data_IF_618671601891
#
_entry.id   IF_618671601891
#
_cell.length_a   1.000
_cell.length_b   1.000
_cell.length_c   1.000
_cell.angle_alpha   90.00
_cell.angle_beta   90.00
_cell.angle_gamma   90.00
#
_symmetry.space_group_name_H-M   'P 1'
#
loop_
_entity.id
_entity.type
_entity.pdbx_description
1 polymer ?
#
# COMPACT_ATOMS: atom_id res chain seq x y z
N UNK A 1 -10.77 22.49 -15.49
CA UNK A 1 -9.13 22.32 -15.25
C UNK A 1 -8.79 20.77 -15.51
N UNK A 2 -8.75 20.50 -14.20
CA UNK A 2 -8.48 19.00 -13.61
C UNK A 2 -8.84 17.61 -14.78
N UNK A 3 -9.92 18.19 -15.46
CA UNK A 3 -10.28 16.68 -16.54
C UNK A 3 -9.82 16.79 -17.61
N UNK A 4 -9.61 18.40 -18.28
CA UNK A 4 -8.75 18.96 -20.03
C UNK A 4 -7.28 18.60 -19.40
N UNK A 5 -6.69 18.51 -18.24
CA UNK A 5 -5.23 18.06 -18.31
C UNK A 5 -5.16 16.72 -17.86
N UNK A 6 -5.69 15.83 -17.40
CA UNK A 6 -6.11 14.06 -17.45
C UNK A 6 -6.37 13.34 -18.70
N UNK A 7 -6.73 14.26 -19.08
CA UNK A 7 -6.83 14.11 -21.16
C UNK A 7 -6.29 14.61 -21.79
N UNK A 8 -5.61 15.16 -21.77
CA UNK A 8 -4.63 15.95 -22.14
C UNK A 8 -2.98 14.59 -22.18
N UNK A 9 -3.06 14.55 -20.97
CA UNK A 9 -1.89 13.12 -20.53
C UNK A 9 -2.15 12.01 -21.18
N UNK A 10 -3.75 11.59 -20.81
CA UNK A 10 -3.72 10.19 -21.98
C UNK A 10 -3.40 10.22 -23.35
N UNK A 11 -3.66 11.44 -23.92
CA UNK A 11 -4.13 11.31 -25.53
C UNK A 11 -1.90 11.73 -25.76
N UNK A 12 -0.91 12.04 -25.21
CA UNK A 12 0.44 12.20 -24.60
C UNK A 12 0.69 10.73 -24.68
N UNK A 13 0.52 10.43 -23.98
CA UNK A 13 0.27 8.80 -23.35
C UNK A 13 0.05 7.56 -24.98
N UNK A 14 -0.85 8.25 -25.64
CA UNK A 14 -1.24 7.16 -26.48
C UNK A 14 -0.34 7.43 -27.60
N UNK A 15 -0.19 8.72 -27.91
CA UNK A 15 0.89 9.07 -28.84
C UNK A 15 2.39 8.48 -29.17
N UNK A 16 2.78 8.50 -27.75
CA UNK A 16 4.22 8.21 -27.15
C UNK A 16 4.02 6.43 -27.06
N UNK A 17 3.17 5.70 -26.54
CA UNK A 17 2.91 4.25 -27.07
C UNK A 17 2.73 3.87 -28.34
N UNK A 18 2.29 5.03 -29.27
CA UNK A 18 2.45 4.74 -30.97
C UNK A 18 3.61 5.04 -31.35
N UNK A 19 4.23 6.09 -31.40
CA UNK A 19 5.25 6.22 -31.74
C UNK A 19 6.69 4.87 -30.98
N UNK A 20 5.98 4.78 -30.24
CA UNK A 20 7.03 3.20 -29.72
C UNK A 20 6.86 1.72 -30.19
N UNK A 21 5.29 1.98 -30.13
CA UNK A 21 4.73 0.62 -31.14
C UNK A 21 5.27 0.55 -32.38
N UNK A 22 6.07 1.77 -33.62
CA UNK A 22 6.14 2.38 -34.80
C UNK A 22 7.79 1.91 -34.90
N UNK A 23 8.15 2.07 -33.68
CA UNK A 23 10.06 2.06 -33.83
C UNK A 23 10.67 0.86 -33.13
N UNK A 24 11.80 0.57 -33.84
CA UNK A 24 12.42 -0.96 -33.77
C UNK A 24 12.89 -0.61 -32.33
N UNK A 25 13.06 0.43 -31.14
CA UNK A 25 13.13 -0.02 -29.73
C UNK A 25 11.52 -0.37 -29.39
N UNK A 26 11.14 -0.06 -29.58
CA UNK A 26 9.29 0.19 -28.54
C UNK A 26 8.90 -1.24 -29.49
N UNK A 27 9.49 -1.76 -30.13
CA UNK A 27 8.88 -3.19 -30.71
C UNK A 27 9.90 -4.44 -29.46
N UNK A 28 10.75 -4.10 -29.06
CA UNK A 28 11.23 -5.10 -27.70
C UNK A 28 10.62 -4.69 -26.25
N UNK A 29 10.95 -2.96 -26.03
CA UNK A 29 10.09 -2.21 -24.84
C UNK A 29 8.54 -2.59 -24.91
N UNK A 30 7.92 -2.39 -25.58
CA UNK A 30 6.68 -2.79 -25.23
C UNK A 30 6.19 -4.31 -25.03
N UNK A 31 6.67 -5.16 -25.42
CA UNK A 31 6.53 -6.50 -24.51
C UNK A 31 7.06 -6.80 -23.72
N UNK A 32 8.30 -6.23 -23.14
CA UNK A 32 9.05 -6.42 -22.08
C UNK A 32 8.04 -5.55 -20.64
N UNK A 33 7.82 -4.32 -21.11
CA UNK A 33 7.13 -3.62 -20.35
C UNK A 33 5.85 -4.25 -19.76
N UNK A 34 4.85 -5.05 -20.30
CA UNK A 34 3.66 -5.84 -20.97
C UNK A 34 4.16 -7.02 -19.81
N UNK A 35 5.40 -7.71 -20.09
CA UNK A 35 5.69 -8.77 -19.32
C UNK A 35 5.89 -8.37 -17.52
N UNK A 36 6.59 -6.99 -17.37
CA UNK A 36 6.51 -6.50 -16.22
C UNK A 36 5.38 -6.90 -15.77
N UNK A 37 4.55 -6.19 -16.22
CA UNK A 37 3.20 -5.63 -15.78
C UNK A 37 2.44 -6.99 -15.27
N UNK A 38 2.87 -8.05 -16.21
CA UNK A 38 1.65 -9.53 -15.99
C UNK A 38 2.95 -9.82 -15.43
N UNK A 39 3.87 -9.65 -14.84
CA UNK A 39 4.57 -10.67 -13.38
C UNK A 39 4.17 -9.57 -12.44
N UNK A 40 3.94 -7.99 -12.14
CA UNK A 40 3.96 -7.66 -10.77
C UNK A 40 2.44 -7.94 -10.65
N UNK A 41 1.25 -8.17 -11.60
CA UNK A 41 0.06 -8.54 -11.09
C UNK A 41 0.06 -10.46 -10.71
N UNK A 42 0.66 -10.81 -11.05
CA UNK A 42 0.81 -12.77 -10.89
C UNK A 42 1.34 -12.25 -9.27
N UNK A 43 2.31 -11.76 -8.54
CA UNK A 43 3.48 -11.27 -7.89
C UNK A 43 2.13 -10.72 -6.94
N UNK A 44 1.28 -9.50 -7.26
CA UNK A 44 0.46 -9.39 -6.19
C UNK A 44 -0.69 -10.25 -5.81
N UNK A 45 -1.12 -10.78 -6.65
CA UNK A 45 -2.14 -12.15 -6.54
C UNK A 45 -1.91 -13.28 -6.09
N UNK A 46 -0.31 -13.45 -6.19
CA UNK A 46 0.47 -14.86 -5.21
C UNK A 46 0.13 -14.30 -3.26
N UNK A 47 0.01 -12.96 -3.49
CA UNK A 47 0.25 -12.36 -2.14
C UNK A 47 -1.06 -12.57 -1.22
N UNK A 48 -1.15 -12.70 -0.23
CA UNK A 48 -2.26 -13.01 0.87
C UNK A 48 -2.85 -11.25 1.02
N UNK A 49 -3.54 -10.99 0.99
CA UNK A 49 -4.19 -9.26 0.39
C UNK A 49 -4.31 -8.79 2.50
N UNK A 50 -4.54 -7.81 2.56
CA UNK A 50 -4.54 -7.41 4.20
C UNK A 50 -5.91 -6.48 4.43
N UNK A 51 -6.47 -6.54 2.54
CA UNK A 51 -7.66 -5.65 2.63
C UNK A 51 -8.38 -6.12 1.30
N UNK A 52 -10.07 -6.03 0.84
CA UNK A 52 -10.28 -6.04 -0.54
C UNK A 52 -9.77 -5.86 -1.63
N UNK A 53 -9.82 -7.22 -2.38
CA UNK A 53 -9.17 -6.92 -3.55
C UNK A 53 -9.38 -6.05 -4.77
N UNK A 54 -10.19 -5.20 -4.50
CA UNK A 54 -10.78 -4.06 -5.04
C UNK A 54 -10.15 -2.86 -5.00
N UNK A 55 -9.21 -2.58 -3.00
CA UNK A 55 -8.87 -1.39 -2.55
C UNK A 55 -7.55 -1.26 -3.22
N UNK A 56 -7.48 -0.08 -3.88
CA UNK A 56 -6.22 0.67 -4.33
C UNK A 56 -6.28 2.17 -3.26
N UNK A 57 -4.68 2.52 -3.02
CA UNK A 57 -4.46 3.56 -2.31
C UNK A 57 -4.28 3.59 -0.79
N UNK A 58 -3.87 4.67 -0.22
CA UNK A 58 -3.59 4.50 1.22
C UNK A 58 -4.77 4.23 2.29
N UNK A 59 -4.24 3.74 3.06
CA UNK A 59 -4.96 2.58 4.07
C UNK A 59 -4.42 3.00 4.92
N UNK A 60 -5.22 2.35 6.40
CA UNK A 60 -4.68 2.81 7.91
C UNK A 60 -5.28 1.17 8.44
N UNK A 61 -4.34 0.55 9.05
CA UNK A 61 -5.02 -0.69 9.88
C UNK A 61 -3.99 -0.79 11.28
N UNK A 62 -4.98 -0.89 12.29
CA UNK A 62 -3.98 -1.09 13.91
C UNK A 62 -4.08 -2.93 13.72
N UNK A 63 -3.07 -2.81 14.06
CA UNK A 63 -2.70 -4.44 14.60
C UNK A 63 -2.17 -4.05 16.30
N UNK A 64 -3.35 -4.95 17.22
CA UNK A 64 -2.93 -5.23 18.41
C UNK A 64 -2.13 -6.57 18.26
N UNK A 65 -1.24 -6.43 19.64
CA UNK A 65 -0.65 -7.54 20.13
C UNK A 65 -0.75 -7.56 21.70
N UNK A 66 -0.42 -8.54 21.97
CA UNK A 66 -0.21 -8.51 23.90
C UNK A 66 1.10 -8.36 23.77
N UNK A 67 1.20 -7.61 24.94
CA UNK A 67 2.46 -6.92 25.92
C UNK A 67 3.24 -8.13 26.65
N UNK A 68 4.09 -8.99 25.99
CA UNK A 68 4.96 -9.83 27.22
C UNK A 68 5.82 -9.10 28.13
N UNK A 69 6.16 -8.03 28.48
CA UNK A 69 6.80 -7.45 29.64
C UNK A 69 6.17 -6.62 30.27
N UNK A 70 6.37 -6.81 31.47
CA UNK A 70 5.43 -6.24 32.58
C UNK A 70 5.91 -4.77 32.86
N UNK A 71 7.08 -4.46 32.88
CA UNK A 71 7.58 -2.71 33.06
C UNK A 71 7.36 -1.87 31.55
N UNK A 72 6.42 -2.39 30.74
CA UNK A 72 5.63 -1.45 29.99
C UNK A 72 4.59 -0.64 30.08
N UNK A 73 4.59 0.14 30.63
CA UNK A 73 3.21 1.23 30.83
C UNK A 73 2.86 1.92 29.80
N UNK A 74 1.37 2.14 29.62
CA UNK A 74 0.66 2.32 29.07
C UNK A 74 0.30 4.02 29.48
N UNK A 75 0.52 4.64 27.82
CA UNK A 75 1.26 6.31 27.40
C UNK A 75 -0.14 7.13 28.06
N UNK A 76 -1.56 6.63 28.18
CA UNK A 76 -2.49 7.57 29.15
C UNK A 76 -2.39 8.03 30.14
N UNK A 77 -1.95 6.87 31.08
CA UNK A 77 -2.55 6.66 32.11
C UNK A 77 -0.88 6.01 33.31
N UNK A 78 -0.38 5.98 32.59
CA UNK A 78 0.99 4.84 33.40
C UNK A 78 0.99 3.64 33.94
N UNK A 79 -0.37 3.04 33.69
CA UNK A 79 -0.30 1.93 34.73
C UNK A 79 0.47 0.97 33.83
N UNK A 80 0.55 -0.50 34.47
CA UNK A 80 1.37 -1.50 33.70
C UNK A 80 0.33 -1.42 32.28
N UNK A 81 1.04 -1.74 31.05
CA UNK A 81 0.00 -1.88 29.41
C UNK A 81 -0.11 -3.31 29.37
N UNK A 82 -1.22 -3.78 28.84
CA UNK A 82 -1.97 -5.26 28.75
C UNK A 82 -1.59 -5.23 27.14
N UNK A 83 -1.96 -4.95 26.55
CA UNK A 83 -1.97 -4.21 25.07
C UNK A 83 -0.84 -3.20 23.94
N UNK A 84 -0.43 -3.73 23.02
CA UNK A 84 0.23 -3.15 22.35
C UNK A 84 -0.60 -2.97 21.08
N UNK A 85 -0.67 -1.58 20.93
CA UNK A 85 -1.10 -1.39 19.35
C UNK A 85 -0.19 -0.57 18.58
N UNK A 86 -0.23 -1.18 17.06
CA UNK A 86 0.78 -0.37 16.08
C UNK A 86 -0.37 0.04 15.13
N UNK A 87 -0.10 1.15 14.62
CA UNK A 87 -1.18 1.98 13.63
C UNK A 87 -0.11 1.82 12.83
N UNK A 88 -0.41 0.99 11.44
CA UNK A 88 0.01 0.61 9.85
C UNK A 88 -0.85 2.22 9.03
N UNK A 89 -0.06 2.96 8.58
CA UNK A 89 -0.36 3.08 7.53
C UNK A 89 0.48 2.83 5.81
N UNK A 90 -0.38 2.34 4.94
CA UNK A 90 0.16 1.40 3.86
C UNK A 90 -0.41 2.07 2.58
N UNK A 91 -0.01 2.11 1.61
CA UNK A 91 -0.29 2.29 0.08
C UNK A 91 -0.55 0.47 -0.22
N UNK A 92 -2.09 0.38 -0.64
CA UNK A 92 -2.43 -0.94 -1.12
C UNK A 92 -2.53 -0.94 -2.36
N UNK A 93 -2.19 -1.77 -3.05
CA UNK A 93 -2.89 -2.22 -4.91
C UNK A 93 -3.39 -3.45 -4.76
N UNK A 94 -4.58 -3.83 -5.13
CA UNK A 94 -5.39 -5.05 -5.16
C UNK A 94 -5.23 -5.73 -3.88
N UNK A 95 -5.41 -4.87 -3.09
CA UNK A 95 -5.10 -5.24 -1.41
C UNK A 95 -4.48 -5.53 -0.52
N UNK A 96 -3.40 -5.34 -1.46
CA UNK A 96 -2.07 -5.95 -0.97
C UNK A 96 -0.90 -4.57 -1.04
N UNK A 97 -0.47 -4.80 0.86
CA UNK A 97 0.09 -3.15 0.52
C UNK A 97 1.43 -3.56 0.05
N UNK A 98 1.88 -2.47 -0.98
CA UNK A 98 2.78 -2.44 -1.36
C UNK A 98 4.18 -1.96 -0.92
N UNK A 99 3.88 -0.25 -0.55
CA UNK A 99 4.63 0.44 0.41
C UNK A 99 3.88 0.96 1.71
N UNK A 100 4.97 0.64 2.93
CA UNK A 100 5.02 1.53 4.51
C UNK A 100 4.84 3.14 3.89
N UNK A 101 3.71 3.60 4.27
CA UNK A 101 3.40 5.51 4.61
C UNK A 101 3.87 5.61 5.88
N UNK A 102 3.77 5.38 6.98
CA UNK A 102 3.94 5.32 8.32
C UNK A 102 3.43 4.03 9.15
N UNK A 103 4.72 4.43 10.23
CA UNK A 103 3.73 3.81 11.24
C UNK A 103 4.18 3.93 12.69
N UNK A 104 3.41 3.76 13.77
CA UNK A 104 3.39 3.50 15.38
C UNK A 104 2.90 2.69 16.26
N UNK A 105 3.49 2.97 17.24
CA UNK A 105 2.98 1.53 18.31
C UNK A 105 2.91 2.27 19.60
N UNK A 106 2.08 2.25 19.94
CA UNK A 106 1.34 2.80 21.11
C UNK A 106 1.26 1.68 22.39
N UNK A 107 1.93 1.03 23.58
CA UNK A 107 1.20 0.68 24.71
C UNK A 107 -0.62 1.28 25.36
N UNK A 108 -0.87 -0.06 25.43
CA UNK A 108 -2.54 0.70 26.33
C UNK A 108 -2.88 -0.51 27.20
N UNK A 109 -3.23 0.12 28.64
CA UNK A 109 -4.12 -1.07 28.95
C UNK A 109 -5.63 -1.01 28.92
N UNK A 110 -6.20 -1.89 29.20
CA UNK A 110 -7.85 -2.37 28.87
C UNK A 110 -8.60 -1.33 28.95
N UNK A 111 -8.23 -0.49 30.09
CA UNK A 111 -8.91 0.65 30.22
C UNK A 111 -9.27 1.89 28.96
N UNK A 112 -8.38 1.53 28.26
CA UNK A 112 -7.81 2.95 27.28
C UNK A 112 -7.75 1.95 25.85
N UNK A 113 -8.07 1.26 25.82
CA UNK A 113 -8.75 -0.15 24.51
C UNK A 113 -9.22 0.65 23.17
N UNK A 114 -10.06 1.25 23.61
CA UNK A 114 -10.88 1.93 22.90
C UNK A 114 -11.21 3.09 22.89
#
# INVERSE_FOLDING_TARGET
MRLLRELAVAVALLVIVGVLARSGVGRFVLPVAGLAVAAALVALLSKRPAYPRTTVGPRTRIIESAVESADIVCVECGSPATTRRRYVREWAVLGVPVVLLDDGENPVCDAHRD
#
